data_IF_892579129897
#
_entry.id   IF_892579129897
#
_cell.length_a   1.000
_cell.length_b   1.000
_cell.length_c   1.000
_cell.angle_alpha   90.00
_cell.angle_beta   90.00
_cell.angle_gamma   90.00
#
_symmetry.space_group_name_H-M   'P 1'
#
loop_
_entity.id
_entity.type
_entity.pdbx_description
1 polymer ?
#
# COMPACT_ATOMS: atom_id res chain seq x y z
N UNK A 1 -11.71 6.82 11.31
CA UNK A 1 -11.06 5.82 11.41
C UNK A 1 -12.47 5.03 11.02
N UNK A 2 -13.45 4.88 11.42
CA UNK A 2 -14.75 3.93 11.26
C UNK A 2 -14.65 4.35 9.37
N UNK A 3 -14.47 5.43 8.94
CA UNK A 3 -14.17 5.47 7.43
C UNK A 3 -13.09 4.53 6.67
N UNK A 4 -12.61 3.54 7.59
CA UNK A 4 -11.34 2.62 6.82
C UNK A 4 -12.30 1.24 7.43
N UNK A 5 -12.84 1.28 8.33
CA UNK A 5 -13.29 -0.14 8.92
C UNK A 5 -14.70 0.07 7.50
N UNK A 6 -15.49 1.28 7.18
CA UNK A 6 -16.56 0.73 6.62
C UNK A 6 -15.88 0.66 5.05
N UNK A 7 -15.05 0.95 4.69
CA UNK A 7 -14.43 1.11 3.34
C UNK A 7 -13.78 -0.83 3.50
N UNK A 8 -12.88 -1.22 4.14
CA UNK A 8 -12.94 -2.94 4.63
C UNK A 8 -13.89 -3.51 4.18
N UNK A 9 -15.15 -3.24 5.21
CA UNK A 9 -16.72 -3.69 5.05
C UNK A 9 -16.82 -3.94 3.85
N UNK A 10 -17.25 -2.63 2.94
CA UNK A 10 -17.55 -2.35 1.69
C UNK A 10 -16.76 -3.13 0.54
N UNK A 11 -15.45 -3.47 1.29
CA UNK A 11 -15.00 -4.64 0.52
C UNK A 11 -15.44 -5.70 0.05
N UNK A 12 -15.71 -6.31 1.25
CA UNK A 12 -16.24 -7.31 1.75
C UNK A 12 -17.49 -7.75 0.77
N UNK A 13 -18.50 -7.04 0.47
CA UNK A 13 -19.54 -6.75 -0.85
C UNK A 13 -18.37 -7.43 -2.11
N UNK A 14 -16.89 -7.12 -2.33
CA UNK A 14 -16.80 -7.64 -3.68
C UNK A 14 -16.66 -8.99 -3.22
N UNK A 15 -16.55 -9.76 -2.58
CA UNK A 15 -16.60 -10.77 -2.36
C UNK A 15 -17.88 -11.96 -3.02
N UNK A 16 -18.85 -11.31 -3.43
CA UNK A 16 -19.61 -11.59 -4.79
C UNK A 16 -18.77 -11.87 -5.64
N UNK A 17 -18.28 -11.31 -6.25
CA UNK A 17 -17.02 -11.64 -7.60
C UNK A 17 -15.95 -12.66 -7.03
N UNK A 18 -15.84 -13.26 -6.11
CA UNK A 18 -14.83 -14.24 -5.81
C UNK A 18 -13.84 -13.61 -5.19
N UNK A 19 -13.95 -12.33 -4.79
CA UNK A 19 -12.58 -11.41 -4.62
C UNK A 19 -12.14 -11.20 -2.77
N UNK A 20 -11.12 -11.41 -2.78
CA UNK A 20 -11.18 -11.22 -1.40
C UNK A 20 -11.79 -9.49 -0.88
N UNK A 21 -11.32 -9.26 0.11
CA UNK A 21 -12.03 -8.25 1.12
C UNK A 21 -11.12 -6.80 0.10
N UNK A 22 -11.54 -5.79 0.00
CA UNK A 22 -11.34 -4.50 -1.50
C UNK A 22 -10.43 -3.33 -0.39
N UNK A 23 -9.60 -3.37 -0.87
CA UNK A 23 -8.80 -1.82 -0.11
C UNK A 23 -8.71 -1.01 -0.50
N UNK A 24 -9.83 0.22 -0.47
CA UNK A 24 -9.44 1.41 -1.42
C UNK A 24 -8.73 2.41 -0.92
N UNK A 25 -8.06 3.05 -2.01
CA UNK A 25 -7.12 3.92 -1.98
C UNK A 25 -7.07 4.98 -1.00
N UNK A 26 -8.44 5.24 -1.39
CA UNK A 26 -8.89 6.70 -0.11
C UNK A 26 -8.66 6.21 1.45
N UNK A 27 -9.17 4.57 1.66
CA UNK A 27 -8.65 3.96 3.04
C UNK A 27 -7.69 4.18 3.53
N UNK A 28 -6.62 3.95 2.54
CA UNK A 28 -5.24 3.49 2.92
C UNK A 28 -4.70 5.21 2.98
N UNK A 29 -4.72 6.56 1.84
CA UNK A 29 -4.61 7.42 1.92
C UNK A 29 -5.01 8.01 3.72
N UNK A 30 -6.49 7.52 4.36
CA UNK A 30 -6.83 7.88 5.48
C UNK A 30 -5.55 7.29 6.78
N UNK A 31 -5.51 6.55 6.46
CA UNK A 31 -4.73 5.71 7.20
C UNK A 31 -3.04 6.35 7.35
N UNK A 32 -2.27 6.70 6.13
CA UNK A 32 -0.78 7.45 6.26
C UNK A 32 -1.40 9.07 6.55
N UNK A 33 -2.77 9.41 6.46
CA UNK A 33 -2.48 10.51 7.76
C UNK A 33 -3.18 10.25 8.79
N UNK A 34 -3.22 9.28 9.20
CA UNK A 34 -3.41 9.03 10.87
C UNK A 34 -2.12 8.40 11.56
N UNK A 35 -1.07 8.25 10.36
CA UNK A 35 0.22 7.84 10.73
C UNK A 35 1.08 9.40 10.88
N UNK A 36 0.52 10.41 10.35
CA UNK A 36 1.18 11.68 10.70
C UNK A 36 1.64 12.12 9.15
N UNK A 37 0.74 11.56 8.45
CA UNK A 37 1.66 11.96 6.91
C UNK A 37 1.11 12.98 6.38
N UNK A 38 1.26 13.86 5.44
CA UNK A 38 0.23 14.62 4.79
C UNK A 38 0.28 13.50 2.94
N UNK A 39 -0.79 13.32 2.54
CA UNK A 39 -1.29 12.73 1.83
C UNK A 39 -1.91 13.08 0.16
N UNK A 40 -1.28 12.98 -1.08
CA UNK A 40 -1.98 13.31 -2.38
C UNK A 40 -2.36 11.68 -2.79
N UNK A 41 -3.52 11.14 -3.00
CA UNK A 41 -4.10 10.59 -3.93
C UNK A 41 -4.00 11.14 -5.51
N UNK A 42 -3.15 10.32 -6.07
CA UNK A 42 -2.68 10.38 -7.56
C UNK A 42 -3.64 9.72 -8.77
N UNK A 43 -4.15 9.78 -9.71
CA UNK A 43 -4.00 9.35 -10.98
C UNK A 43 -3.50 7.92 -11.12
N UNK A 44 -4.08 6.50 -10.39
CA UNK A 44 -3.63 5.49 -11.19
C UNK A 44 -3.27 5.05 -12.96
N UNK A 45 -2.05 5.33 -13.30
CA UNK A 45 -2.22 5.07 -14.46
C UNK A 45 -2.17 3.17 -14.78
N UNK A 46 -2.19 3.01 -16.18
CA UNK A 46 -2.55 1.42 -16.55
C UNK A 46 -0.98 1.13 -16.03
N UNK A 47 -0.09 1.80 -15.94
CA UNK A 47 1.19 1.01 -15.90
C UNK A 47 1.98 0.91 -14.24
N UNK A 48 1.34 1.02 -13.55
CA UNK A 48 1.54 1.27 -11.81
C UNK A 48 1.90 2.35 -11.60
N UNK A 49 1.64 3.63 -11.74
CA UNK A 49 2.08 4.52 -10.92
C UNK A 49 1.87 4.03 -9.41
N UNK A 50 2.52 5.10 -8.80
CA UNK A 50 2.21 5.01 -7.47
C UNK A 50 0.86 5.74 -7.16
N UNK A 51 -0.02 5.18 -6.21
CA UNK A 51 -0.92 5.43 -6.15
C UNK A 51 -1.38 6.88 -5.07
N UNK A 52 -0.65 6.79 -3.79
CA UNK A 52 -0.76 7.77 -2.96
C UNK A 52 0.99 8.20 -2.81
N UNK A 53 0.81 9.54 -2.53
CA UNK A 53 2.12 10.05 -2.19
C UNK A 53 2.26 10.44 -0.91
N UNK A 54 2.98 10.22 0.36
CA UNK A 54 2.95 10.66 1.30
C UNK A 54 3.99 11.24 1.92
N UNK A 55 4.00 12.54 2.76
CA UNK A 55 5.37 13.35 2.86
C UNK A 55 4.96 13.86 4.17
N UNK A 56 6.06 13.90 4.72
CA UNK A 56 6.07 14.57 6.70
C UNK A 56 7.18 15.54 5.91
N UNK A 57 6.96 17.23 6.17
CA UNK A 57 7.68 17.97 6.27
C UNK A 57 8.50 18.93 7.44
N UNK A 58 9.10 19.01 7.55
CA UNK A 58 10.30 19.24 8.54
C UNK A 58 11.09 19.68 8.02
N UNK A 59 12.30 19.86 9.04
CA UNK A 59 13.87 20.00 8.54
C UNK A 59 14.49 18.98 7.99
N UNK A 60 13.69 17.71 8.17
CA UNK A 60 14.50 17.06 7.22
C UNK A 60 13.17 16.09 6.44
N UNK A 61 12.90 16.57 5.73
CA UNK A 61 11.77 16.48 4.50
C UNK A 61 11.30 14.63 4.43
N UNK A 62 10.20 13.91 3.57
CA UNK A 62 10.44 12.67 3.90
C UNK A 62 9.44 12.35 2.68
N UNK A 63 9.96 11.24 1.73
CA UNK A 63 8.23 11.17 0.81
C UNK A 63 8.98 10.22 0.95
N UNK A 64 7.16 9.36 0.57
CA UNK A 64 6.89 8.29 0.15
C UNK A 64 6.11 7.85 -0.80
N UNK A 65 6.16 6.84 -1.68
CA UNK A 65 5.16 6.55 -2.38
C UNK A 65 4.79 5.22 -2.25
N UNK A 66 3.29 5.10 -2.33
CA UNK A 66 2.70 4.14 -2.13
C UNK A 66 1.88 3.31 -3.24
N UNK A 67 1.97 1.90 -3.40
CA UNK A 67 1.34 1.56 -4.50
C UNK A 67 0.25 0.42 -3.62
N UNK A 68 -0.82 0.63 -4.27
CA UNK A 68 -2.44 0.05 -3.98
C UNK A 68 -2.58 -1.28 -4.79
N UNK A 69 -2.68 -2.53 -4.30
CA UNK A 69 -2.85 -4.01 -4.92
C UNK A 69 -3.69 -4.15 -4.53
N UNK A 70 -5.34 -4.25 -5.32
CA UNK A 70 -6.53 -4.76 -4.80
C UNK A 70 -6.89 -5.93 -5.81
N UNK A 71 -5.74 -7.21 -5.11
CA UNK A 71 -6.09 -8.39 -5.56
C UNK A 71 -6.92 -9.77 -5.07
N UNK A 72 -8.03 -10.39 -5.81
CA UNK A 72 -7.87 -11.74 -4.88
C UNK A 72 -7.16 -12.42 -4.10
N UNK A 73 -7.76 -13.29 -3.10
CA UNK A 73 -7.09 -13.82 -2.23
C UNK A 73 -5.80 -14.86 -2.59
N UNK A 74 -6.47 -15.36 -3.56
CA UNK A 74 -5.89 -16.52 -4.34
C UNK A 74 -4.90 -15.88 -5.02
N UNK A 75 -4.74 -14.60 -6.04
CA UNK A 75 -3.70 -13.75 -6.27
C UNK A 75 -2.72 -13.06 -5.46
N UNK A 76 -1.79 -13.71 -5.22
CA UNK A 76 -0.45 -13.00 -4.40
C UNK A 76 0.08 -12.24 -5.45
N UNK A 77 0.88 -11.18 -4.53
CA UNK A 77 1.64 -9.91 -5.36
C UNK A 77 3.35 -10.57 -5.63
N UNK A 78 3.55 -10.70 -6.66
CA UNK A 78 5.29 -11.45 -7.02
C UNK A 78 5.96 -9.85 -7.01
N UNK A 79 7.36 -10.15 -7.07
CA UNK A 79 8.22 -10.13 -7.01
C UNK A 79 8.33 -8.77 -8.33
N UNK A 80 7.28 -9.75 -8.86
CA UNK A 80 7.76 -7.92 -10.67
C UNK A 80 6.87 -7.17 -10.10
N UNK A 81 6.08 -6.87 -9.46
CA UNK A 81 5.41 -5.86 -9.10
C UNK A 81 5.99 -4.73 -7.94
N UNK A 82 6.83 -5.85 -6.87
CA UNK A 82 7.65 -5.26 -5.89
C UNK A 82 8.92 -4.15 -6.56
N UNK A 83 9.57 -5.11 -7.56
CA UNK A 83 10.45 -4.55 -8.20
C UNK A 83 10.35 -3.18 -8.91
N UNK A 84 8.83 -3.17 -10.12
CA UNK A 84 8.19 -2.05 -10.23
C UNK A 84 8.45 -0.94 -9.91
N UNK A 85 7.57 -1.22 -8.71
CA UNK A 85 7.30 0.41 -7.41
C UNK A 85 9.07 0.57 -6.69
N UNK A 86 9.54 -0.56 -6.35
CA UNK A 86 11.15 -0.05 -6.33
C UNK A 86 11.86 0.79 -7.51
N UNK A 87 11.52 0.91 -8.87
CA UNK A 87 11.78 1.49 -10.08
C UNK A 87 11.56 3.25 -9.81
N UNK A 88 10.15 2.95 -9.21
CA UNK A 88 9.60 3.74 -9.59
C UNK A 88 10.03 4.97 -8.73
N UNK A 89 10.02 3.94 -6.85
CA UNK A 89 10.81 5.11 -6.35
C UNK A 89 12.04 5.44 -6.60
N UNK A 90 12.81 4.92 -7.21
CA UNK A 90 14.22 5.31 -7.39
C UNK A 90 14.53 6.31 -8.36
N UNK A 91 13.38 6.54 -9.36
CA UNK A 91 13.23 7.13 -10.45
C UNK A 91 12.90 8.75 -9.76
N UNK A 92 11.99 8.79 -8.93
CA UNK A 92 11.23 9.55 -8.17
C UNK A 92 12.30 10.23 -6.92
N UNK A 93 13.28 9.75 -6.73
CA UNK A 93 13.99 9.88 -5.70
C UNK A 93 13.70 10.09 -4.38
N UNK A 94 12.31 9.12 -4.27
CA UNK A 94 11.69 8.87 -2.91
C UNK A 94 12.32 8.05 -2.21
N UNK A 95 12.13 8.40 -0.77
CA UNK A 95 12.80 7.76 0.55
C UNK A 95 12.30 6.31 0.51
N UNK A 96 11.26 6.30 0.39
CA UNK A 96 10.73 4.78 0.54
C UNK A 96 9.50 4.56 0.15
N UNK A 97 9.50 3.34 -0.34
CA UNK A 97 8.18 2.49 -0.88
C UNK A 97 7.25 1.80 0.13
N UNK A 98 6.07 1.69 -0.14
CA UNK A 98 4.94 0.92 0.77
C UNK A 98 4.32 0.18 -0.30
N UNK A 99 4.16 -1.21 -0.61
CA UNK A 99 3.10 -1.78 -1.46
C UNK A 99 1.79 -2.38 -0.40
N UNK A 100 0.78 -1.65 -0.83
CA UNK A 100 -0.07 -2.40 0.28
C UNK A 100 -1.33 -3.48 -0.90
N UNK A 101 -1.71 -4.29 -0.35
CA UNK A 101 -2.06 -5.24 -0.91
C UNK A 101 -3.50 -6.47 -0.10
N UNK A 102 -4.90 -6.47 -0.51
CA UNK A 102 -5.63 -7.00 -0.04
C UNK A 102 -5.35 -8.64 0.11
N UNK A 103 -4.50 -8.59 -0.54
CA UNK A 103 -4.19 -9.92 -1.13
C UNK A 103 -2.63 -10.33 0.32
N UNK A 104 -1.83 -11.60 -0.43
CA UNK A 104 -0.50 -11.92 0.35
C UNK A 104 0.44 -11.43 -0.99
N UNK A 105 1.87 -11.83 -0.58
CA UNK A 105 2.73 -11.44 -1.50
C UNK A 105 3.67 -13.10 -1.21
N UNK A 106 4.64 -13.11 -2.13
CA UNK A 106 4.86 -14.13 -2.41
C UNK A 106 6.09 -14.36 -1.84
N UNK A 107 6.79 -15.50 -1.92
CA UNK A 107 8.02 -15.47 -0.86
C UNK A 107 9.28 -14.61 -1.73
N UNK A 108 9.28 -14.41 -3.09
CA UNK A 108 10.38 -13.93 -3.41
C UNK A 108 10.34 -12.73 -3.05
N UNK A 109 8.68 -11.86 -3.50
CA UNK A 109 8.45 -10.68 -3.20
C UNK A 109 8.77 -10.19 -1.58
N UNK A 110 8.70 -10.86 -0.74
CA UNK A 110 8.83 -10.68 0.62
C UNK A 110 10.31 -10.59 0.67
N UNK A 111 10.97 -11.70 0.02
CA UNK A 111 12.87 -11.47 -0.39
C UNK A 111 13.67 -10.43 -0.61
N UNK A 112 13.01 -10.15 -1.50
CA UNK A 112 13.42 -8.38 -2.15
C UNK A 112 13.34 -7.66 -1.34
N UNK A 113 12.03 -7.66 -1.36
CA UNK A 113 11.97 -6.13 0.38
C UNK A 113 12.97 -6.38 1.38
N UNK A 114 12.56 -7.33 2.05
CA UNK A 114 13.60 -7.56 3.14
C UNK A 114 15.16 -7.49 2.91
N UNK A 115 15.66 -7.57 1.51
CA UNK A 115 17.12 -7.37 1.07
C UNK A 115 17.17 -5.35 1.24
N UNK A 116 16.46 -4.94 1.25
CA UNK A 116 15.73 -3.46 0.91
C UNK A 116 14.79 -2.90 2.20
N UNK A 117 15.19 -3.73 3.31
CA UNK A 117 13.96 -3.24 4.41
C UNK A 117 14.10 -1.66 4.57
N UNK A 118 14.97 -0.86 4.28
CA UNK A 118 15.25 0.81 4.68
C UNK A 118 14.89 1.12 3.66
N UNK A 119 14.14 0.64 2.45
CA UNK A 119 13.79 1.22 1.30
C UNK A 119 12.78 0.87 1.38
N UNK A 120 12.09 -0.39 1.33
CA UNK A 120 10.69 -0.87 0.74
C UNK A 120 10.11 -1.53 2.02
N UNK A 121 8.86 -1.55 2.14
CA UNK A 121 7.97 -2.30 3.22
C UNK A 121 6.77 -2.70 2.33
N UNK A 122 5.89 -4.11 2.95
CA UNK A 122 4.83 -4.75 2.46
C UNK A 122 4.27 -4.83 3.49
N UNK A 123 2.67 -4.55 3.15
CA UNK A 123 1.60 -4.70 4.11
C UNK A 123 0.47 -5.42 3.35
N UNK A 124 0.27 -6.78 3.53
CA UNK A 124 -0.68 -7.52 3.20
C UNK A 124 -1.76 -7.28 3.63
N UNK A 125 -3.04 -8.00 3.77
CA UNK A 125 -4.41 -7.66 4.40
C UNK A 125 -4.32 -7.75 5.75
N UNK A 126 -3.33 -8.92 6.28
CA UNK A 126 -2.97 -8.92 7.97
C UNK A 126 -2.39 -7.89 8.70
N UNK A 127 -0.93 -7.60 7.94
CA UNK A 127 -0.67 -6.21 8.52
C UNK A 127 -1.16 -4.82 8.15
N UNK A 128 -2.11 -5.00 7.18
CA UNK A 128 -2.55 -3.68 6.92
C UNK A 128 -4.41 -3.69 8.34
N UNK A 129 -5.04 -4.79 8.77
CA UNK A 129 -5.93 -4.76 9.81
C UNK A 129 -5.23 -4.44 11.09
N UNK A 130 -3.75 -5.45 11.23
CA UNK A 130 -3.22 -5.01 12.56
C UNK A 130 -3.37 -3.11 12.84
N UNK A 131 -2.72 -2.82 11.31
CA UNK A 131 -2.06 -1.00 11.46
C UNK A 131 -3.77 -0.38 11.87
N UNK A 132 -4.72 -0.90 11.21
CA UNK A 132 -6.19 -0.16 11.58
C UNK A 132 -6.14 -0.10 12.77
N UNK A 133 -6.20 -1.22 13.49
CA UNK A 133 -7.18 -1.30 14.80
C UNK A 133 -5.60 -1.16 15.70
N UNK A 134 -4.70 -0.68 15.35
CA UNK A 134 -3.34 -0.07 16.30
C UNK A 134 -4.28 1.51 16.39
N UNK A 135 -4.39 1.69 15.18
CA UNK A 135 -4.24 3.35 14.89
C UNK A 135 -6.05 3.83 15.35
N UNK A 136 -6.89 2.82 15.22
CA UNK A 136 -7.87 3.45 15.50
C UNK A 136 -8.60 3.62 16.91
#
# INVERSE_FOLDING_TARGET
FSRINVKIKSGEETELNGQGPNISEAAVAELFEKLGYSVKVTKATRDGGQDIIATKKGPIPFTLIVECKHWGANHKVDVSVVRSVYGVQTAMQANKSVVVTSSKFTKDARKFAEERQELMTLWDIDDLLKLVIENC
#
